data_IF_508559541486
#
_entry.id   IF_508559541486
#
_cell.length_a   1.000
_cell.length_b   1.000
_cell.length_c   1.000
_cell.angle_alpha   90.00
_cell.angle_beta   90.00
_cell.angle_gamma   90.00
#
_symmetry.space_group_name_H-M   'P 1'
#
loop_
_entity.id
_entity.type
_entity.pdbx_description
1 polymer ?
#
# COMPACT_ATOMS: atom_id res chain seq x y z
N UNK A 1 17.04 6.94 -6.14
CA UNK A 1 16.95 5.60 -5.96
C UNK A 1 17.13 4.48 -6.55
N UNK A 2 16.17 3.92 -7.92
CA UNK A 2 16.06 2.85 -8.29
C UNK A 2 15.63 3.72 -9.74
N UNK A 3 15.98 4.76 -10.57
CA UNK A 3 16.20 4.81 -12.11
C UNK A 3 15.64 4.59 -12.94
N UNK A 4 14.28 4.47 -12.99
CA UNK A 4 13.49 4.12 -13.34
C UNK A 4 13.07 4.26 -15.10
N UNK A 5 13.27 3.28 -16.09
CA UNK A 5 13.18 3.75 -17.36
C UNK A 5 11.94 3.17 -17.85
N UNK A 6 11.20 4.48 -17.85
CA UNK A 6 9.72 4.66 -18.54
C UNK A 6 9.56 3.98 -20.30
N UNK A 7 10.69 3.63 -20.83
CA UNK A 7 10.87 3.07 -22.13
C UNK A 7 10.84 1.75 -22.42
N UNK A 8 11.13 1.13 -21.42
CA UNK A 8 11.85 -0.16 -21.27
C UNK A 8 9.97 -1.36 -20.37
N UNK A 9 9.52 -2.47 -20.70
CA UNK A 9 8.82 -3.38 -20.11
C UNK A 9 9.05 -2.99 -18.90
N UNK A 10 8.27 -3.03 -17.56
CA UNK A 10 8.36 -3.14 -16.26
C UNK A 10 8.75 -4.87 -15.91
N UNK A 11 9.28 -5.49 -14.81
CA UNK A 11 9.48 -6.77 -14.47
C UNK A 11 8.29 -6.91 -13.23
N UNK A 12 7.62 -6.03 -12.72
CA UNK A 12 6.58 -5.99 -11.89
C UNK A 12 5.31 -7.26 -12.62
N UNK A 13 5.11 -8.00 -11.46
CA UNK A 13 4.49 -8.72 -11.66
C UNK A 13 2.42 -8.75 -10.85
N UNK A 14 1.72 -8.38 -12.03
CA UNK A 14 0.57 -8.00 -11.04
C UNK A 14 -0.10 -8.54 -10.52
N UNK A 15 -0.32 -10.01 -10.09
CA UNK A 15 -0.27 -10.68 -8.59
C UNK A 15 0.66 -9.96 -7.75
N UNK A 16 1.38 -9.35 -7.81
CA UNK A 16 2.33 -9.48 -6.62
C UNK A 16 1.98 -7.64 -6.05
N UNK A 17 1.65 -6.97 -7.45
CA UNK A 17 0.66 -5.72 -6.78
C UNK A 17 -0.47 -6.17 -5.89
N UNK A 18 -1.47 -7.20 -6.30
CA UNK A 18 -2.71 -7.30 -5.98
C UNK A 18 -2.29 -7.48 -3.95
N UNK A 19 -1.69 -8.71 -4.18
CA UNK A 19 -1.22 -8.87 -2.76
C UNK A 19 -0.15 -7.90 -1.69
N UNK A 20 0.50 -7.30 -2.60
CA UNK A 20 1.02 -5.93 -1.33
C UNK A 20 0.48 -5.17 -1.33
N UNK A 21 -0.92 -4.66 -2.12
CA UNK A 21 -1.81 -3.68 -1.69
C UNK A 21 -2.44 -4.22 0.18
N UNK A 22 -2.98 -5.77 -0.42
CA UNK A 22 -3.94 -6.69 0.46
C UNK A 22 -3.53 -6.64 1.95
N UNK A 23 -1.53 -6.78 2.25
CA UNK A 23 -0.95 -6.82 3.04
C UNK A 23 -0.71 -6.02 4.00
N UNK A 24 -0.38 -5.03 3.08
CA UNK A 24 -0.21 -3.10 3.24
C UNK A 24 -1.50 -2.56 4.13
N UNK A 25 -2.49 -3.04 3.53
CA UNK A 25 -3.98 -2.93 4.22
C UNK A 25 -4.38 -3.77 5.07
N UNK A 26 -4.05 -4.75 5.76
CA UNK A 26 -3.98 -5.29 6.72
C UNK A 26 -2.76 -4.85 8.24
N UNK A 27 -1.90 -3.64 7.65
CA UNK A 27 -0.91 -3.66 8.36
C UNK A 27 -1.41 -1.58 9.33
N UNK A 28 -2.35 -1.44 8.09
CA UNK A 28 -2.95 -0.02 8.68
C UNK A 28 -3.91 -0.58 9.88
N UNK A 29 -3.62 -0.44 11.24
CA UNK A 29 -3.84 -0.59 12.32
C UNK A 29 -4.10 0.49 13.30
N UNK A 30 -5.70 1.33 13.61
CA UNK A 30 -5.54 2.39 14.32
C UNK A 30 -6.43 2.14 15.77
N UNK A 31 -7.08 1.04 15.35
CA UNK A 31 -7.78 0.86 16.24
C UNK A 31 -7.56 -0.71 16.88
N UNK A 32 -6.60 -1.35 18.02
CA UNK A 32 -6.15 -2.48 18.34
C UNK A 32 -6.85 -3.13 18.89
N UNK A 33 -7.03 -4.35 18.52
CA UNK A 33 -7.86 -5.57 18.89
C UNK A 33 -8.36 -6.29 17.65
N UNK A 34 -8.83 -7.85 18.36
CA UNK A 34 -9.19 -8.68 17.52
C UNK A 34 -10.62 -9.19 17.53
N UNK A 35 -10.92 -8.62 18.42
CA UNK A 35 -12.44 -8.68 18.94
C UNK A 35 -13.88 -8.06 17.43
N UNK A 36 -14.90 -8.43 17.34
CA UNK A 36 -15.50 -8.18 16.44
C UNK A 36 -15.78 -6.44 16.29
N UNK A 37 -15.64 -5.77 17.20
CA UNK A 37 -16.21 -4.63 17.80
C UNK A 37 -15.00 -3.78 16.96
N UNK A 38 -13.75 -3.83 17.36
CA UNK A 38 -12.31 -3.71 17.23
C UNK A 38 -12.41 -3.63 15.63
N UNK A 39 -12.31 -4.72 15.31
CA UNK A 39 -11.98 -4.73 13.89
C UNK A 39 -13.01 -3.79 12.77
N UNK A 40 -14.36 -4.06 13.30
CA UNK A 40 -15.50 -3.16 12.76
C UNK A 40 -14.62 -1.20 13.17
N UNK A 41 -14.33 -0.89 13.89
CA UNK A 41 -13.69 0.22 14.15
C UNK A 41 -12.73 0.73 13.34
N UNK A 42 -11.55 -0.47 13.26
CA UNK A 42 -10.35 -0.21 12.52
C UNK A 42 -10.88 -0.01 10.51
N UNK A 43 -11.90 -0.70 10.35
CA UNK A 43 -11.77 -0.84 9.09
C UNK A 43 -12.92 0.38 8.68
N UNK A 44 -13.39 1.28 9.73
CA UNK A 44 -14.20 2.47 9.55
C UNK A 44 -13.15 3.81 9.46
N UNK A 45 -12.12 3.32 10.33
CA UNK A 45 -11.12 4.31 10.85
C UNK A 45 -10.23 4.39 9.59
N UNK A 46 -10.22 3.37 8.78
CA UNK A 46 -8.79 2.93 7.75
C UNK A 46 -9.43 2.97 6.38
N UNK A 47 -10.85 3.48 6.47
CA UNK A 47 -11.85 3.21 5.16
C UNK A 47 -11.48 4.02 3.68
N UNK A 48 -11.03 5.32 4.00
CA UNK A 48 -10.80 6.69 3.31
C UNK A 48 -8.84 5.91 2.82
N UNK A 49 -8.68 5.52 3.27
CA UNK A 49 -7.06 5.67 3.54
C UNK A 49 -6.92 4.04 2.79
N UNK A 50 -7.74 3.49 2.38
CA UNK A 50 -7.81 2.29 1.80
C UNK A 50 -8.36 2.49 0.72
N UNK A 51 -9.32 3.15 0.11
CA UNK A 51 -10.07 3.57 -1.10
C UNK A 51 -8.57 4.20 -2.04
N UNK A 52 -7.81 4.71 -1.10
CA UNK A 52 -7.12 6.12 -1.98
C UNK A 52 -5.84 4.67 -2.16
N UNK A 53 -5.11 4.11 -1.42
CA UNK A 53 -4.52 2.90 -1.68
C UNK A 53 -4.84 2.14 -2.96
N UNK A 54 -5.94 1.44 -3.07
CA UNK A 54 -6.40 0.60 -4.17
C UNK A 54 -6.71 1.63 -5.44
N UNK A 55 -6.88 2.71 -5.35
CA UNK A 55 -6.90 3.36 -6.65
C UNK A 55 -5.86 4.29 -6.91
N UNK A 56 -4.68 4.11 -6.46
CA UNK A 56 -3.36 5.11 -6.53
C UNK A 56 -1.89 3.59 -6.86
N UNK A 57 -2.50 2.50 -6.23
CA UNK A 57 -1.45 1.51 -6.45
C UNK A 57 -2.23 0.37 -7.21
N UNK A 58 -3.08 0.84 -8.19
CA UNK A 58 -3.53 -0.20 -8.98
C UNK A 58 -2.73 -0.94 -10.07
N UNK A 59 -3.07 -2.23 -10.26
CA UNK A 59 -1.59 -2.80 -10.86
C UNK A 59 -1.69 -1.80 -12.52
N UNK A 60 -2.42 -1.51 -13.04
CA UNK A 60 -2.16 -0.66 -14.13
C UNK A 60 -1.71 0.64 -14.47
N UNK A 61 -1.94 1.29 -12.99
CA UNK A 61 -0.99 2.38 -13.00
C UNK A 61 0.28 1.93 -12.95
N UNK A 62 0.64 0.98 -11.46
CA UNK A 62 2.14 0.56 -11.16
C UNK A 62 2.67 0.40 -12.30
N UNK A 63 2.23 -0.67 -13.57
CA UNK A 63 2.71 -0.88 -14.84
C UNK A 63 2.72 -0.33 -16.18
N UNK A 64 2.18 0.69 -16.12
CA UNK A 64 2.03 1.97 -17.66
C UNK A 64 2.02 3.23 -17.37
N UNK A 65 1.50 3.60 -15.90
CA UNK A 65 1.90 5.25 -15.94
C UNK A 65 3.04 5.26 -15.20
N UNK A 66 3.87 4.50 -14.05
CA UNK A 66 4.66 4.79 -12.70
C UNK A 66 6.06 3.86 -13.41
N UNK A 67 5.53 2.88 -14.11
CA UNK A 67 6.54 2.17 -14.78
C UNK A 67 7.61 1.30 -13.54
N UNK A 68 6.81 1.40 -12.13
CA UNK A 68 7.71 0.70 -11.40
C UNK A 68 8.30 -0.65 -11.33
N UNK A 69 9.46 -1.25 -11.22
CA UNK A 69 10.16 -2.42 -11.14
C UNK A 69 9.44 -2.71 -9.48
N UNK A 70 9.83 -4.26 -9.63
CA UNK A 70 9.56 -4.88 -8.28
C UNK A 70 10.21 -4.32 -7.28
N UNK A 71 11.49 -4.04 -7.41
CA UNK A 71 12.09 -3.52 -6.33
C UNK A 71 11.67 -1.99 -5.53
N UNK A 72 11.32 -0.58 -6.44
CA UNK A 72 10.60 0.12 -6.37
C UNK A 72 8.96 -0.18 -5.61
N UNK A 73 8.48 -1.76 -6.43
CA UNK A 73 7.18 -1.52 -5.61
C UNK A 73 7.22 -1.79 -4.26
N UNK A 74 8.15 -2.75 -3.63
CA UNK A 74 8.38 -3.10 -1.90
C UNK A 74 9.09 -2.20 -1.24
N UNK A 75 10.13 -1.36 -2.03
CA UNK A 75 10.40 -0.53 -1.32
C UNK A 75 9.49 1.00 -1.09
N UNK A 76 8.57 1.11 -2.18
CA UNK A 76 6.92 2.12 -2.03
C UNK A 76 6.39 1.46 -0.44
N UNK A 77 6.09 0.60 -0.49
CA UNK A 77 5.54 -0.08 0.32
C UNK A 77 5.58 -0.30 1.76
N UNK A 78 7.07 -0.52 2.07
CA UNK A 78 7.74 -0.05 3.12
C UNK A 78 7.72 1.42 3.59
N UNK A 79 7.75 2.34 2.40
CA UNK A 79 7.95 3.67 3.01
C UNK A 79 6.36 4.23 3.27
N UNK A 80 5.44 3.38 2.47
CA UNK A 80 3.90 3.56 3.21
C UNK A 80 3.67 3.89 4.23
N UNK A 81 4.06 2.37 4.82
CA UNK A 81 4.03 1.66 6.20
C UNK A 81 4.78 2.51 7.49
N UNK A 82 5.50 2.49 7.26
CA UNK A 82 6.73 4.06 8.17
C UNK A 82 6.06 5.18 8.43
N UNK A 83 5.32 5.42 7.35
CA UNK A 83 4.87 6.69 7.41
C UNK A 83 3.45 6.84 7.47
N UNK A 84 2.89 5.80 7.35
CA UNK A 84 1.61 5.52 8.18
C UNK A 84 1.74 5.22 10.06
N UNK A 85 2.65 4.97 10.14
CA UNK A 85 2.79 4.89 11.87
C UNK A 85 3.45 6.16 12.49
N UNK A 86 4.34 6.38 11.44
CA UNK A 86 4.72 8.07 12.03
C UNK A 86 3.99 9.03 11.79
N UNK A 87 2.79 8.93 11.24
CA UNK A 87 1.61 10.00 11.33
C UNK A 87 0.85 9.92 12.50
N UNK A 88 0.58 8.25 13.43
CA UNK A 88 -0.23 8.03 14.58
C UNK A 88 0.13 9.64 15.20
N UNK A 89 -1.30 9.93 16.08
CA UNK A 89 -0.88 10.68 17.02
C UNK A 89 -0.11 10.24 18.40
N UNK A 90 0.71 11.14 18.57
CA UNK A 90 1.33 10.82 20.20
C UNK A 90 0.03 11.11 21.02
N UNK A 91 -0.04 9.41 22.27
CA UNK A 91 -0.45 9.85 23.07
C UNK A 91 -0.71 10.79 24.23
#
# INVERSE_FOLDING_TARGET
IFHINTRVPTDLNPFRVIEGCRELSKKLIIVPGEDPLSKQANENATLLINCLLRSTLCTKKMAEEYRLSTEAFEWLLGEIDTRFQQAQVQP
#
